data_IF_153991293092
#
_entry.id   IF_153991293092
#
_cell.length_a   1.000
_cell.length_b   1.000
_cell.length_c   1.000
_cell.angle_alpha   90.00
_cell.angle_beta   90.00
_cell.angle_gamma   90.00
#
_symmetry.space_group_name_H-M   'P 1'
#
loop_
_entity.id
_entity.type
_entity.pdbx_description
1 polymer ?
2 non-polymer ?
3 non-polymer ?
4 non-polymer ?
5 non-polymer ?
6 water ?
#
# COMPACT_ATOMS: atom_id res chain seq x y z
N UNK A 1 -4.33 -16.68 9.13
CA UNK A 1 -3.94 -17.46 7.96
C UNK A 1 -2.83 -16.73 7.20
N UNK A 2 -2.04 -17.48 6.44
CA UNK A 2 -0.90 -16.89 5.75
C UNK A 2 -1.15 -16.67 4.26
N UNK A 3 -2.26 -17.21 3.79
CA UNK A 3 -2.67 -17.05 2.40
C UNK A 3 -3.63 -15.87 2.28
N UNK A 4 -3.22 -14.84 1.54
CA UNK A 4 -4.01 -13.62 1.46
C UNK A 4 -4.16 -13.20 0.01
N UNK A 5 -5.39 -12.91 -0.41
CA UNK A 5 -5.64 -12.52 -1.79
C UNK A 5 -5.83 -11.01 -1.94
N UNK A 6 -5.53 -10.51 -3.13
CA UNK A 6 -5.74 -9.10 -3.41
C UNK A 6 -6.32 -8.94 -4.80
N UNK A 7 -7.03 -7.84 -5.03
CA UNK A 7 -7.52 -7.47 -6.35
C UNK A 7 -7.33 -5.98 -6.54
N UNK A 8 -6.83 -5.58 -7.72
CA UNK A 8 -6.72 -4.18 -8.05
C UNK A 8 -8.06 -3.80 -8.66
N UNK A 9 -8.88 -3.12 -7.87
CA UNK A 9 -10.23 -2.76 -8.26
C UNK A 9 -10.27 -1.82 -9.45
N UNK A 10 -9.35 -0.87 -9.48
CA UNK A 10 -9.32 0.10 -10.55
C UNK A 10 -7.94 0.72 -10.68
N UNK A 11 -7.71 1.43 -11.77
CA UNK A 11 -6.39 1.90 -12.11
C UNK A 11 -6.36 3.41 -12.29
N UNK A 12 -5.44 4.07 -11.59
CA UNK A 12 -5.28 5.51 -11.75
C UNK A 12 -4.91 5.83 -13.19
N UNK A 13 -5.57 6.84 -13.77
CA UNK A 13 -5.20 7.22 -15.13
C UNK A 13 -3.83 7.91 -15.17
N UNK A 14 -3.27 8.25 -14.01
CA UNK A 14 -1.95 8.89 -13.96
C UNK A 14 -0.86 8.01 -14.54
N UNK A 15 -1.07 6.70 -14.46
CA UNK A 15 -0.03 5.72 -14.76
C UNK A 15 -0.46 4.75 -15.84
N UNK A 16 0.52 4.07 -16.44
CA UNK A 16 0.22 2.96 -17.33
C UNK A 16 -0.35 1.85 -16.48
N UNK A 17 -1.36 1.16 -16.99
CA UNK A 17 -2.00 0.07 -16.26
C UNK A 17 -0.98 -0.98 -15.83
N UNK A 18 -0.09 -1.33 -16.74
CA UNK A 18 0.96 -2.31 -16.48
C UNK A 18 1.88 -1.89 -15.33
N UNK A 19 2.10 -0.59 -15.20
CA UNK A 19 2.98 -0.05 -14.16
C UNK A 19 2.29 -0.11 -12.80
N UNK A 20 0.98 0.08 -12.79
CA UNK A 20 0.23 -0.08 -11.55
C UNK A 20 0.31 -1.54 -11.11
N UNK A 21 0.07 -2.48 -12.04
CA UNK A 21 0.15 -3.90 -11.70
C UNK A 21 1.52 -4.22 -11.12
N UNK A 22 2.56 -3.69 -11.75
CA UNK A 22 3.92 -3.98 -11.31
C UNK A 22 4.24 -3.38 -9.95
N UNK A 23 3.87 -2.13 -9.74
CA UNK A 23 4.15 -1.46 -8.48
C UNK A 23 3.46 -2.20 -7.34
N UNK A 24 2.21 -2.58 -7.55
CA UNK A 24 1.45 -3.29 -6.54
C UNK A 24 2.04 -4.68 -6.27
N UNK A 25 2.36 -5.41 -7.33
CA UNK A 25 2.99 -6.71 -7.18
C UNK A 25 4.28 -6.62 -6.38
N UNK A 26 5.12 -5.64 -6.70
CA UNK A 26 6.37 -5.47 -5.97
C UNK A 26 6.15 -5.07 -4.50
N UNK A 27 5.14 -4.25 -4.23
CA UNK A 27 4.82 -3.88 -2.85
C UNK A 27 4.41 -5.08 -2.00
N UNK A 28 3.58 -5.96 -2.54
CA UNK A 28 3.26 -7.18 -1.83
C UNK A 28 4.49 -8.06 -1.63
N UNK A 29 5.32 -8.15 -2.67
CA UNK A 29 6.56 -8.93 -2.62
C UNK A 29 7.46 -8.48 -1.47
N UNK A 30 7.49 -7.18 -1.22
CA UNK A 30 8.34 -6.64 -0.15
C UNK A 30 7.97 -7.28 1.18
N UNK A 31 6.68 -7.38 1.44
CA UNK A 31 6.24 -7.97 2.69
C UNK A 31 6.29 -9.49 2.68
N UNK A 32 6.03 -10.09 1.52
CA UNK A 32 6.09 -11.54 1.37
C UNK A 32 7.51 -12.05 1.64
N UNK A 33 8.49 -11.22 1.33
CA UNK A 33 9.88 -11.64 1.44
C UNK A 33 10.39 -11.74 2.88
N UNK A 34 9.63 -11.21 3.83
CA UNK A 34 10.08 -11.20 5.22
C UNK A 34 9.10 -11.88 6.15
N UNK A 35 8.17 -12.63 5.58
CA UNK A 35 7.15 -13.35 6.35
C UNK A 35 6.82 -14.67 5.67
N UNK A 36 6.03 -15.53 6.33
CA UNK A 36 5.54 -16.70 5.59
C UNK A 36 4.29 -16.40 4.75
N UNK A 37 3.95 -15.12 4.58
CA UNK A 37 2.74 -14.76 3.83
C UNK A 37 2.85 -15.09 2.35
N UNK A 38 1.75 -15.61 1.80
CA UNK A 38 1.65 -15.89 0.38
C UNK A 38 0.51 -15.05 -0.17
N UNK A 39 0.83 -14.18 -1.13
CA UNK A 39 -0.19 -13.35 -1.76
C UNK A 39 -0.59 -13.90 -3.12
N UNK A 40 -1.87 -13.75 -3.45
CA UNK A 40 -2.40 -14.24 -4.72
C UNK A 40 -3.30 -13.17 -5.31
N UNK A 41 -3.02 -12.79 -6.55
CA UNK A 41 -3.78 -11.77 -7.27
C UNK A 41 -5.03 -12.36 -7.91
N UNK A 42 -6.14 -11.67 -7.72
CA UNK A 42 -7.45 -12.05 -8.26
C UNK A 42 -7.88 -10.96 -9.23
N UNK A 43 -8.39 -11.35 -10.39
CA UNK A 43 -8.86 -10.38 -11.37
C UNK A 43 -10.33 -10.06 -11.22
N UNK A 44 -11.11 -11.05 -10.78
CA UNK A 44 -12.55 -10.89 -10.68
C UNK A 44 -13.04 -11.65 -9.47
N UNK A 45 -13.86 -11.01 -8.66
CA UNK A 45 -14.46 -11.71 -7.54
C UNK A 45 -13.88 -11.34 -6.19
N UNK A 46 -14.16 -12.17 -5.20
CA UNK A 46 -13.82 -11.85 -3.82
C UNK A 46 -12.33 -11.90 -3.53
N UNK A 47 -11.82 -10.85 -2.91
CA UNK A 47 -10.42 -10.81 -2.52
C UNK A 47 -10.31 -10.15 -1.16
N UNK A 48 -9.32 -10.54 -0.36
CA UNK A 48 -9.14 -9.95 0.96
C UNK A 48 -8.80 -8.48 0.93
N UNK A 49 -7.80 -8.14 0.12
CA UNK A 49 -7.31 -6.77 0.02
C UNK A 49 -7.68 -6.16 -1.32
N UNK A 50 -8.57 -5.17 -1.32
CA UNK A 50 -8.84 -4.43 -2.54
C UNK A 50 -7.96 -3.18 -2.60
N UNK A 51 -7.35 -2.97 -3.75
CA UNK A 51 -6.56 -1.78 -4.06
C UNK A 51 -7.46 -0.87 -4.87
N UNK A 52 -7.74 0.31 -4.33
CA UNK A 52 -8.73 1.23 -4.90
C UNK A 52 -8.16 2.63 -5.05
N UNK A 53 -8.44 3.27 -6.18
CA UNK A 53 -8.12 4.69 -6.36
C UNK A 53 -9.43 5.46 -6.35
N UNK A 54 -9.51 6.50 -5.54
CA UNK A 54 -10.76 7.26 -5.44
C UNK A 54 -10.47 8.63 -4.88
N UNK A 55 -11.38 9.58 -5.12
CA UNK A 55 -11.21 10.92 -4.59
C UNK A 55 -12.35 11.32 -3.67
N UNK A 56 -12.10 12.30 -2.80
CA UNK A 56 -13.11 12.80 -1.89
C UNK A 56 -13.78 11.70 -1.09
N UNK A 57 -15.08 11.86 -0.85
CA UNK A 57 -15.86 10.84 -0.16
C UNK A 57 -16.06 9.66 -1.11
N UNK A 58 -15.77 8.47 -0.61
CA UNK A 58 -15.77 7.28 -1.45
C UNK A 58 -16.32 6.05 -0.72
N UNK A 59 -17.23 6.27 0.23
CA UNK A 59 -18.05 5.20 0.76
C UNK A 59 -17.71 4.67 2.14
N UNK A 60 -16.58 5.07 2.71
CA UNK A 60 -16.12 4.45 3.95
C UNK A 60 -15.96 5.35 5.18
N UNK A 61 -16.62 6.51 5.17
CA UNK A 61 -16.56 7.45 6.31
C UNK A 61 -15.17 8.05 6.56
N UNK A 62 -14.25 7.85 5.62
CA UNK A 62 -12.95 8.49 5.67
C UNK A 62 -12.64 9.18 4.34
N UNK A 63 -13.32 10.29 4.09
CA UNK A 63 -13.16 10.97 2.82
C UNK A 63 -11.73 11.49 2.63
N UNK A 64 -11.26 11.45 1.39
CA UNK A 64 -9.99 12.06 1.04
C UNK A 64 -10.12 13.58 0.90
N UNK A 65 -8.97 14.26 0.84
CA UNK A 65 -8.90 15.69 1.12
C UNK A 65 -8.32 16.53 -0.01
N UNK A 66 -8.32 15.99 -1.22
CA UNK A 66 -7.77 16.71 -2.35
C UNK A 66 -6.27 16.56 -2.46
N UNK A 67 -5.64 17.29 -3.38
CA UNK A 67 -4.21 17.08 -3.60
C UNK A 67 -3.40 17.46 -2.37
N UNK A 68 -2.46 16.60 -1.99
CA UNK A 68 -1.65 16.84 -0.80
C UNK A 68 -2.32 16.27 0.43
N UNK A 69 -1.83 16.65 1.61
CA UNK A 69 -2.39 16.14 2.85
C UNK A 69 -2.31 14.63 2.88
N UNK A 70 -3.44 14.00 3.17
CA UNK A 70 -3.49 12.54 3.25
C UNK A 70 -3.42 11.97 1.84
N UNK A 71 -2.45 11.08 1.60
CA UNK A 71 -2.23 10.51 0.28
C UNK A 71 -3.00 9.23 0.01
N UNK A 72 -3.30 8.51 1.08
CA UNK A 72 -3.82 7.15 1.02
C UNK A 72 -4.19 6.72 2.44
N UNK A 73 -4.97 5.65 2.57
CA UNK A 73 -5.24 5.03 3.86
C UNK A 73 -5.62 3.57 3.66
N UNK A 74 -5.58 2.79 4.73
CA UNK A 74 -5.93 1.38 4.63
C UNK A 74 -6.46 0.88 5.95
N UNK A 75 -7.25 -0.18 5.87
CA UNK A 75 -7.91 -0.75 7.03
C UNK A 75 -7.26 -2.08 7.37
N UNK A 76 -7.15 -2.35 8.66
CA UNK A 76 -6.62 -3.63 9.12
C UNK A 76 -7.51 -4.78 8.68
N UNK A 77 -6.99 -6.02 8.78
CA UNK A 77 -7.70 -7.20 8.26
C UNK A 77 -9.13 -7.33 8.79
N UNK A 78 -10.05 -7.66 7.90
CA UNK A 78 -11.44 -7.88 8.29
C UNK A 78 -12.29 -8.13 7.07
N UNK A 79 -13.60 -8.21 7.25
CA UNK A 79 -14.50 -8.39 6.14
C UNK A 79 -14.69 -7.05 5.42
N UNK A 80 -15.18 -7.12 4.19
CA UNK A 80 -15.52 -5.91 3.44
C UNK A 80 -14.35 -4.97 3.26
N UNK A 81 -14.47 -3.73 3.73
CA UNK A 81 -13.37 -2.80 3.56
C UNK A 81 -12.16 -3.16 4.41
N UNK A 82 -12.32 -4.10 5.33
CA UNK A 82 -11.18 -4.63 6.07
C UNK A 82 -10.08 -5.07 5.10
N UNK A 83 -8.85 -4.66 5.40
CA UNK A 83 -7.73 -4.97 4.54
C UNK A 83 -7.57 -4.08 3.31
N UNK A 84 -8.58 -3.30 2.97
CA UNK A 84 -8.53 -2.59 1.70
C UNK A 84 -7.59 -1.39 1.82
N UNK A 85 -6.92 -1.08 0.71
CA UNK A 85 -5.96 0.01 0.60
C UNK A 85 -6.46 1.00 -0.45
N UNK A 86 -6.67 2.25 -0.03
CA UNK A 86 -7.28 3.29 -0.83
C UNK A 86 -6.25 4.38 -1.12
N UNK A 87 -6.15 4.80 -2.37
CA UNK A 87 -5.18 5.79 -2.79
C UNK A 87 -5.95 6.99 -3.33
N UNK A 88 -5.61 8.18 -2.84
CA UNK A 88 -6.30 9.42 -3.21
C UNK A 88 -5.98 9.78 -4.67
N UNK A 89 -7.00 9.73 -5.52
CA UNK A 89 -6.80 10.01 -6.94
C UNK A 89 -6.42 11.47 -7.17
N UNK A 90 -6.68 12.33 -6.19
CA UNK A 90 -6.25 13.72 -6.33
C UNK A 90 -4.73 13.88 -6.25
N UNK A 91 -4.03 12.84 -5.80
CA UNK A 91 -2.58 12.83 -5.95
C UNK A 91 -2.18 12.45 -7.37
N UNK A 92 -0.94 12.74 -7.73
CA UNK A 92 -0.39 12.31 -9.02
C UNK A 92 0.56 11.14 -8.79
N UNK A 93 0.09 9.95 -9.13
CA UNK A 93 0.80 8.71 -8.84
C UNK A 93 1.82 8.42 -9.90
N UNK A 94 3.02 8.03 -9.50
CA UNK A 94 4.10 7.85 -10.46
C UNK A 94 4.98 6.65 -10.15
N UNK A 95 5.75 6.23 -11.15
CA UNK A 95 6.78 5.21 -11.00
C UNK A 95 8.10 5.82 -10.57
N UNK A 96 8.15 7.14 -10.54
CA UNK A 96 9.39 7.89 -10.32
C UNK A 96 9.35 8.79 -9.08
N UNK A 97 10.29 9.73 -9.02
CA UNK A 97 10.37 10.76 -7.98
C UNK A 97 9.28 11.84 -8.01
N UNK A 98 8.77 12.15 -9.19
CA UNK A 98 7.78 13.19 -9.37
C UNK A 98 6.49 12.73 -8.73
N UNK A 99 5.63 13.69 -8.38
CA UNK A 99 4.38 13.38 -7.71
C UNK A 99 4.59 12.51 -6.49
N UNK A 100 3.74 11.50 -6.35
CA UNK A 100 3.80 10.56 -5.24
C UNK A 100 4.07 9.17 -5.80
N UNK A 101 5.17 8.56 -5.37
CA UNK A 101 5.54 7.23 -5.84
C UNK A 101 4.55 6.16 -5.37
N UNK A 102 3.92 5.45 -6.30
CA UNK A 102 2.91 4.46 -5.92
C UNK A 102 3.49 3.27 -5.17
N UNK A 103 4.61 2.75 -5.64
CA UNK A 103 5.25 1.63 -4.97
C UNK A 103 5.49 1.89 -3.47
N UNK A 104 6.11 3.00 -3.14
CA UNK A 104 6.43 3.29 -1.74
C UNK A 104 5.18 3.47 -0.90
N UNK A 105 4.21 4.20 -1.44
CA UNK A 105 2.96 4.42 -0.74
C UNK A 105 2.25 3.08 -0.52
N UNK A 106 2.25 2.23 -1.54
CA UNK A 106 1.63 0.92 -1.43
C UNK A 106 2.30 0.03 -0.39
N UNK A 107 3.62 0.09 -0.28
CA UNK A 107 4.28 -0.68 0.77
C UNK A 107 3.76 -0.25 2.15
N UNK A 108 3.68 1.05 2.37
CA UNK A 108 3.17 1.59 3.62
C UNK A 108 1.74 1.14 3.88
N UNK A 109 0.89 1.30 2.86
CA UNK A 109 -0.52 0.98 3.03
C UNK A 109 -0.79 -0.51 3.22
N UNK A 110 -0.10 -1.35 2.47
CA UNK A 110 -0.22 -2.79 2.68
C UNK A 110 0.21 -3.16 4.10
N UNK A 111 1.21 -2.47 4.62
CA UNK A 111 1.59 -2.62 6.01
C UNK A 111 0.38 -2.44 6.92
N UNK A 112 -0.35 -1.35 6.73
CA UNK A 112 -1.60 -1.14 7.46
C UNK A 112 -2.65 -2.21 7.16
N UNK A 113 -2.79 -2.60 5.89
CA UNK A 113 -3.72 -3.66 5.51
C UNK A 113 -3.48 -4.95 6.28
N UNK A 114 -2.22 -5.23 6.62
CA UNK A 114 -1.84 -6.46 7.30
C UNK A 114 -1.92 -6.33 8.82
N UNK A 115 -2.14 -5.11 9.30
CA UNK A 115 -2.34 -4.87 10.72
C UNK A 115 -1.28 -4.03 11.40
N UNK A 116 -0.30 -3.51 10.66
CA UNK A 116 0.73 -2.67 11.26
C UNK A 116 0.27 -1.26 11.58
N UNK A 117 0.85 -0.71 12.64
CA UNK A 117 0.70 0.69 12.99
C UNK A 117 1.97 1.42 12.58
N UNK A 118 2.19 2.60 13.13
CA UNK A 118 3.34 3.40 12.76
C UNK A 118 4.58 3.10 13.58
N UNK A 119 5.72 3.39 12.96
CA UNK A 119 7.02 3.14 13.55
C UNK A 119 7.64 4.42 14.09
N UNK A 120 8.57 4.28 15.02
CA UNK A 120 9.29 5.42 15.56
C UNK A 120 10.66 5.55 14.89
N UNK A 121 10.99 4.57 14.05
CA UNK A 121 12.22 4.58 13.27
C UNK A 121 12.03 5.46 12.03
N UNK A 122 12.77 6.58 11.95
CA UNK A 122 12.64 7.48 10.80
C UNK A 122 12.99 6.83 9.45
N UNK A 123 13.70 5.70 9.46
CA UNK A 123 14.00 5.01 8.20
C UNK A 123 12.97 3.94 7.83
N UNK A 124 12.00 3.71 8.71
CA UNK A 124 11.01 2.66 8.46
C UNK A 124 10.01 3.09 7.40
N UNK A 125 9.54 2.14 6.61
CA UNK A 125 8.49 2.44 5.64
C UNK A 125 7.19 2.77 6.37
N UNK A 126 7.07 2.30 7.62
CA UNK A 126 5.90 2.57 8.45
C UNK A 126 6.01 3.81 9.32
N UNK A 127 7.03 4.63 9.07
CA UNK A 127 7.06 5.96 9.68
C UNK A 127 5.88 6.75 9.09
N UNK A 128 5.33 7.73 9.84
CA UNK A 128 4.06 8.31 9.38
C UNK A 128 4.09 9.15 8.10
N UNK A 129 5.26 9.62 7.69
CA UNK A 129 5.33 10.59 6.60
C UNK A 129 6.02 10.05 5.36
N UNK A 130 5.37 10.24 4.21
CA UNK A 130 5.94 9.88 2.91
C UNK A 130 7.24 10.62 2.63
N UNK A 131 8.25 9.87 2.20
CA UNK A 131 9.51 10.44 1.73
C UNK A 131 9.98 9.59 0.56
N UNK A 132 10.24 10.21 -0.59
CA UNK A 132 10.81 9.44 -1.68
C UNK A 132 12.20 8.95 -1.31
N UNK A 133 12.42 7.65 -1.46
CA UNK A 133 13.75 7.07 -1.40
C UNK A 133 14.02 6.43 -2.74
N UNK A 134 15.29 6.18 -3.03
CA UNK A 134 15.68 5.49 -4.25
C UNK A 134 15.04 4.10 -4.29
N UNK A 135 14.18 3.89 -5.29
CA UNK A 135 13.44 2.64 -5.43
C UNK A 135 14.33 1.41 -5.55
N UNK A 136 15.42 1.54 -6.30
CA UNK A 136 16.29 0.41 -6.57
C UNK A 136 17.07 -0.07 -5.34
N UNK A 137 17.29 0.83 -4.39
CA UNK A 137 17.98 0.45 -3.16
C UNK A 137 17.04 0.39 -1.95
N UNK A 138 15.73 0.44 -2.21
CA UNK A 138 14.74 0.39 -1.13
C UNK A 138 14.85 -0.87 -0.28
N UNK A 139 14.72 -0.69 1.03
CA UNK A 139 14.72 -1.81 1.97
C UNK A 139 13.80 -1.50 3.14
N UNK A 140 13.06 -2.50 3.61
CA UNK A 140 12.33 -2.39 4.86
C UNK A 140 13.39 -2.18 5.93
N UNK A 141 13.10 -1.31 6.89
CA UNK A 141 14.00 -1.18 8.04
C UNK A 141 13.82 -2.34 9.00
N UNK A 142 14.81 -2.53 9.86
CA UNK A 142 14.71 -3.57 10.88
C UNK A 142 13.44 -3.41 11.75
N UNK A 143 12.95 -2.19 11.90
CA UNK A 143 11.75 -2.02 12.71
C UNK A 143 10.49 -2.52 11.99
N UNK A 144 10.44 -2.33 10.67
CA UNK A 144 9.36 -2.87 9.85
C UNK A 144 9.35 -4.38 9.94
N UNK A 145 10.54 -4.96 9.87
CA UNK A 145 10.69 -6.41 9.99
C UNK A 145 10.17 -6.91 11.34
N UNK A 146 10.57 -6.25 12.43
CA UNK A 146 10.06 -6.58 13.76
C UNK A 146 8.53 -6.54 13.79
N UNK A 147 7.99 -5.42 13.31
CA UNK A 147 6.55 -5.21 13.28
C UNK A 147 5.81 -6.33 12.58
N UNK A 148 6.21 -6.63 11.35
CA UNK A 148 5.44 -7.61 10.59
C UNK A 148 5.64 -9.04 11.12
N UNK A 149 6.85 -9.37 11.57
CA UNK A 149 7.11 -10.71 12.08
C UNK A 149 6.42 -10.96 13.41
N UNK A 150 6.10 -9.90 14.13
CA UNK A 150 5.36 -10.05 15.38
C UNK A 150 3.92 -10.50 15.12
N UNK A 151 3.41 -10.19 13.93
CA UNK A 151 2.04 -10.55 13.55
C UNK A 151 1.95 -11.88 12.77
N UNK A 152 2.99 -12.21 12.01
CA UNK A 152 2.95 -13.38 11.13
C UNK A 152 4.22 -14.20 11.28
X LIG B 1 0.34 5.17 7.91
X LIG C 1 -11.15 4.92 1.91
X LIG D 1 -11.33 -6.40 2.10
X LIG E 1 -4.39 11.41 -9.99
X LIG F 1 -4.95 14.00 -0.45
X LIG G 1 -0.50 10.20 3.50
X LIG G 1 3.25 6.43 2.19
X LIG G 1 1.96 6.73 2.37
X LIG G 1 0.19 9.92 4.51
X LIG G 1 0.11 8.55 5.12
X LIG G 1 0.26 7.51 4.02
X LIG G 1 2.87 7.14 4.30
X LIG G 1 3.84 6.71 3.37
X LIG G 1 5.29 6.47 3.58
X LIG G 1 5.85 6.59 4.84
X LIG G 1 7.21 6.33 5.01
X LIG G 1 7.99 5.97 3.92
X LIG G 1 7.43 5.84 2.66
X LIG G 1 6.07 6.08 2.49
X LIG G 1 1.66 7.16 3.62
X LIG G 1 -1.31 8.50 5.65
X LIG G 1 -1.74 7.03 6.63
X LIG G 1 -0.71 6.77 7.72
X LIG G 1 -2.04 5.84 5.76
X LIG G 1 -3.15 7.53 7.51
X LIG G 1 -4.31 7.85 6.81
X LIG G 1 -5.45 8.25 7.49
X LIG G 1 -5.40 8.32 8.88
X LIG G 1 -6.92 8.84 9.85
X LIG G 1 -4.24 8.01 9.58
X LIG G 1 -3.10 7.61 8.89
X LIG G 1 1.07 10.74 5.07
X LIG G 1 1.14 12.18 4.79
X LIG G 1 2.13 12.54 3.70
X LIG G 1 3.19 11.92 3.58
X LIG G 1 1.50 12.93 6.06
X LIG G 1 1.78 13.56 2.93
X LIG G 1 2.65 14.08 1.87
X LIG G 1 3.95 14.67 2.41
X LIG G 1 4.96 14.70 1.71
X LIG G 1 1.90 15.11 1.03
X LIG G 1 3.91 15.15 3.65
X LIG H 1 -8.79 5.39 7.57
X LIG H 1 -8.24 4.19 7.28
X LIG H 1 -7.17 3.99 8.09
X LIG H 1 -7.04 5.06 8.89
X LIG H 1 -8.07 5.95 8.57
#
# INVERSE_FOLDING_TARGET
KHYITYRINNYTPDMNREDVDYAIRKAFQVWSNVTPLKFSKINTGMADILVVFARGAHGDDHAFDGKGGILAHAFGPGSGIGGDAHFDEDEFWTTHSGGTNLFLTAVHEIGHSLGLGHSSDPKAVMFPTYKYVDINTFRLSADDIRGIQSLY
ZN ZN
ZN ZN
CA CA
CA CA
CA CA
R4C O4 N1 O1 C25 C17 C16 C14 C13 C12 C11 C10 C7 C8 C9 C15 C18 P1 O3 O2 C19 C20 C21 C22 BR1 C23 C24 N2 C26 C30 O7 C27 N3 C31 C35 O10 C32 N4
IMD N1 C2 N3 C4 C5
#
